data_IF_672150067253
#
_entry.id   IF_672150067253
#
_cell.length_a   1.000
_cell.length_b   1.000
_cell.length_c   1.000
_cell.angle_alpha   90.00
_cell.angle_beta   90.00
_cell.angle_gamma   90.00
#
_symmetry.space_group_name_H-M   'P 1'
#
loop_
_entity.id
_entity.type
_entity.pdbx_description
1 polymer ?
#
# COMPACT_ATOMS: atom_id res chain seq x y z
N UNK A 1 4.73 19.18 -16.45
CA UNK A 1 4.71 17.87 -16.00
C UNK A 1 3.70 17.97 -14.70
N UNK A 2 2.74 16.75 -15.05
CA UNK A 2 1.59 16.74 -14.25
C UNK A 2 2.52 16.04 -13.26
N UNK A 3 2.85 16.19 -12.10
CA UNK A 3 3.75 15.30 -11.11
C UNK A 3 2.92 14.74 -10.48
N UNK A 4 2.52 13.35 -10.91
CA UNK A 4 2.09 12.26 -10.49
C UNK A 4 2.22 12.05 -9.04
N UNK A 5 1.40 11.76 -8.03
CA UNK A 5 1.51 11.58 -6.41
C UNK A 5 2.69 10.26 -6.58
N UNK A 6 3.27 9.95 -5.59
CA UNK A 6 4.24 8.94 -5.55
C UNK A 6 3.07 8.11 -4.14
N UNK A 7 3.11 6.78 -4.72
CA UNK A 7 2.81 5.83 -4.21
C UNK A 7 3.53 4.49 -3.60
N UNK A 8 3.69 4.24 -2.10
CA UNK A 8 4.51 3.35 -1.25
C UNK A 8 3.55 1.85 -1.32
N UNK A 9 3.49 0.82 -2.21
CA UNK A 9 2.98 -0.58 -2.23
C UNK A 9 3.58 -1.26 -1.25
N UNK A 10 3.39 -1.49 -0.34
CA UNK A 10 3.98 -2.52 0.67
C UNK A 10 3.45 -3.64 0.24
N UNK A 11 3.92 -4.44 0.03
CA UNK A 11 3.65 -5.71 -0.27
C UNK A 11 4.36 -7.52 -0.37
N UNK A 12 4.13 -8.29 -0.03
CA UNK A 12 5.24 -9.54 -0.08
C UNK A 12 4.49 -10.03 -1.23
N UNK A 13 5.87 -10.29 -2.68
CA UNK A 13 4.97 -10.97 -3.75
C UNK A 13 5.51 -12.22 -3.70
N UNK A 14 6.18 -12.96 -3.21
CA UNK A 14 6.98 -14.16 -2.14
C UNK A 14 5.79 -15.04 -1.97
N UNK A 15 5.18 -14.44 -0.82
CA UNK A 15 4.10 -15.04 -0.13
C UNK A 15 3.59 -15.99 -0.62
N UNK A 16 2.98 -17.28 0.00
CA UNK A 16 2.46 -18.32 -0.57
C UNK A 16 0.94 -18.05 0.30
N UNK A 17 -0.24 -18.27 -0.19
CA UNK A 17 -1.17 -18.66 0.59
C UNK A 17 -2.07 -19.72 0.09
N UNK A 18 -2.30 -20.53 1.04
CA UNK A 18 -2.81 -21.78 0.47
C UNK A 18 -3.64 -21.93 -0.62
N UNK A 19 -4.86 -20.86 -0.70
CA UNK A 19 -5.72 -20.87 -1.81
C UNK A 19 -6.11 -19.97 -2.33
N UNK A 20 -5.12 -18.59 -2.55
CA UNK A 20 -4.78 -17.40 -2.77
C UNK A 20 -3.93 -17.20 -3.94
N UNK A 21 -3.87 -16.71 -4.93
CA UNK A 21 -2.53 -16.09 -5.39
C UNK A 21 -2.12 -14.49 -5.31
N UNK A 22 -2.21 -14.31 -4.03
CA UNK A 22 -1.82 -12.87 -3.51
C UNK A 22 -0.80 -12.12 -4.87
N UNK A 23 0.18 -12.42 -5.05
CA UNK A 23 1.07 -11.90 -6.24
C UNK A 23 0.29 -11.31 -7.34
N UNK A 24 -0.64 -12.13 -7.62
CA UNK A 24 -1.19 -11.86 -8.77
C UNK A 24 -2.40 -10.96 -9.01
N UNK A 25 -3.02 -10.36 -7.63
CA UNK A 25 -3.72 -9.86 -7.24
C UNK A 25 -3.41 -8.52 -7.08
N UNK A 26 -2.01 -8.24 -6.33
CA UNK A 26 -1.25 -6.95 -6.10
C UNK A 26 -0.47 -6.90 -7.58
N UNK A 27 -0.41 -7.47 -8.39
CA UNK A 27 0.01 -6.67 -9.74
C UNK A 27 -1.06 -6.33 -10.23
N UNK A 28 -2.35 -7.22 -10.10
CA UNK A 28 -3.82 -5.86 -10.76
C UNK A 28 -4.16 -4.90 -10.03
N UNK A 29 -3.82 -4.80 -8.77
CA UNK A 29 -3.82 -3.29 -8.43
C UNK A 29 -3.11 -2.68 -8.49
N UNK A 30 -1.71 -2.89 -8.32
CA UNK A 30 -0.99 -1.96 -9.00
C UNK A 30 -0.85 -1.22 -10.35
N UNK A 31 -1.63 -2.22 -11.47
CA UNK A 31 -1.24 -2.11 -12.80
C UNK A 31 -2.71 -1.26 -12.68
N UNK A 32 -3.86 -1.06 -12.15
CA UNK A 32 -4.47 0.19 -11.98
C UNK A 32 -4.33 1.61 -11.36
N UNK A 33 -3.45 1.33 -10.55
CA UNK A 33 -3.06 2.59 -10.02
C UNK A 33 -2.02 3.39 -10.50
N UNK A 34 -1.03 2.84 -11.57
CA UNK A 34 0.20 3.07 -12.30
C UNK A 34 -0.49 4.13 -13.33
N UNK A 35 -1.72 4.22 -13.42
CA UNK A 35 -2.50 5.63 -14.21
C UNK A 35 -2.57 6.87 -13.48
N UNK A 36 -2.32 7.19 -12.59
CA UNK A 36 -2.89 8.13 -11.35
C UNK A 36 -1.79 8.02 -10.30
N UNK A 37 -0.88 6.91 -9.81
CA UNK A 37 0.30 7.18 -9.06
C UNK A 37 2.01 6.81 -9.53
N UNK A 38 3.02 7.16 -8.96
CA UNK A 38 3.93 6.75 -9.28
C UNK A 38 4.53 5.94 -8.42
N UNK A 39 4.92 4.44 -8.57
CA UNK A 39 4.52 3.16 -7.76
C UNK A 39 5.86 2.95 -7.24
N UNK A 40 6.20 2.83 -6.38
CA UNK A 40 7.18 2.39 -5.13
C UNK A 40 6.34 0.48 -4.72
N UNK A 41 7.16 -0.63 -5.37
CA UNK A 41 6.60 -1.96 -5.30
C UNK A 41 8.05 -2.28 -4.38
N UNK A 42 7.69 -2.47 -2.91
CA UNK A 42 8.32 -2.51 -1.63
C UNK A 42 7.93 -3.70 -0.72
N UNK A 43 9.00 -5.04 -0.55
CA UNK A 43 9.05 -5.70 0.48
C UNK A 43 8.82 -5.37 2.25
N UNK A 44 8.25 -5.62 2.83
CA UNK A 44 7.62 -5.41 4.20
C UNK A 44 8.71 -4.81 4.84
N UNK A 45 9.78 -5.58 5.09
CA UNK A 45 11.37 -5.48 5.65
C UNK A 45 12.45 -4.30 5.21
N UNK A 46 11.86 -3.77 4.01
CA UNK A 46 13.01 -2.80 3.68
C UNK A 46 12.16 -1.61 3.28
N UNK A 47 10.79 -1.45 3.92
CA UNK A 47 10.22 -0.15 3.50
C UNK A 47 10.31 1.10 4.11
N UNK A 48 11.41 0.65 5.44
CA UNK A 48 11.87 1.81 6.35
C UNK A 48 12.39 2.93 5.42
N UNK A 49 13.34 3.04 4.76
CA UNK A 49 14.14 3.64 4.14
C UNK A 49 13.06 4.66 2.82
N UNK A 50 11.85 4.23 2.75
CA UNK A 50 11.28 4.83 1.64
C UNK A 50 10.14 5.41 2.44
N UNK A 51 9.56 4.89 3.51
CA UNK A 51 8.39 6.27 4.06
C UNK A 51 8.18 7.14 4.12
N UNK A 52 9.34 8.30 4.19
CA UNK A 52 9.30 9.35 4.14
C UNK A 52 9.20 10.02 2.56
N UNK A 53 10.16 9.04 1.97
CA UNK A 53 9.86 9.61 0.10
C UNK A 53 8.94 9.57 -0.81
N UNK A 54 7.72 9.81 -0.07
CA UNK A 54 6.16 9.21 -0.82
C UNK A 54 5.07 9.57 0.08
N UNK A 55 4.53 10.23 -1.50
CA UNK A 55 2.88 11.16 -0.43
C UNK A 55 2.28 9.69 -0.20
N UNK A 56 2.06 8.71 -0.02
CA UNK A 56 1.04 7.88 0.10
C UNK A 56 1.91 6.88 0.37
N UNK A 57 1.40 6.03 1.25
CA UNK A 57 1.74 4.43 2.12
C UNK A 57 0.11 3.59 1.89
N UNK A 58 0.29 2.37 1.22
CA UNK A 58 -0.59 1.10 0.84
C UNK A 58 0.24 0.10 2.02
N UNK A 59 -0.15 -0.28 2.62
CA UNK A 59 -0.15 -1.75 3.43
C UNK A 59 -0.98 -2.80 3.10
N UNK A 60 -0.37 -3.87 2.27
CA UNK A 60 -1.04 -5.13 2.11
C UNK A 60 -1.46 -6.39 3.51
N UNK A 61 -2.86 -5.74 3.87
CA UNK A 61 -3.51 -6.93 4.73
C UNK A 61 -2.74 -8.44 4.51
N UNK A 62 -2.50 -8.84 3.77
CA UNK A 62 -1.81 -10.33 3.33
C UNK A 62 -0.79 -10.90 3.05
N UNK A 63 0.17 -11.40 3.76
CA UNK A 63 1.60 -11.51 4.28
C UNK A 63 2.08 -10.39 5.27
N UNK A 64 2.45 -9.28 4.52
CA UNK A 64 2.96 -8.27 5.61
C UNK A 64 2.24 -8.01 6.94
N UNK A 65 1.13 -8.31 7.49
CA UNK A 65 0.72 -8.49 8.48
C UNK A 65 0.16 -9.46 9.38
N UNK A 66 0.44 -10.60 8.50
CA UNK A 66 0.00 -11.63 9.24
C UNK A 66 1.63 -12.34 9.54
N UNK A 67 2.48 -12.47 8.50
CA UNK A 67 3.64 -13.23 8.87
C UNK A 67 4.98 -12.28 9.15
N UNK A 68 4.90 -11.24 8.99
CA UNK A 68 5.61 -9.82 9.64
C UNK A 68 5.29 -8.96 11.04
N UNK A 69 4.75 -9.71 11.95
CA UNK A 69 3.92 -9.06 13.19
C UNK A 69 5.02 -7.97 13.82
N UNK A 70 6.15 -8.05 14.32
CA UNK A 70 7.29 -7.72 14.68
C UNK A 70 7.15 -6.60 13.42
N UNK A 71 7.98 -6.54 12.44
CA UNK A 71 7.80 -5.48 11.63
C UNK A 71 6.70 -4.56 11.40
N UNK A 72 5.29 -5.32 11.51
CA UNK A 72 4.03 -4.30 11.24
C UNK A 72 3.69 -3.66 12.51
N UNK A 73 4.26 -3.95 13.89
CA UNK A 73 4.29 -3.51 15.36
C UNK A 73 5.10 -1.65 14.81
N UNK A 74 6.20 -2.37 14.22
CA UNK A 74 6.95 -1.59 14.38
C UNK A 74 7.20 -0.12 13.26
N UNK A 75 6.45 -0.99 12.26
CA UNK A 75 5.92 0.11 11.22
C UNK A 75 4.52 0.47 12.17
N UNK A 76 3.65 0.20 12.76
CA UNK A 76 2.94 1.04 13.36
C UNK A 76 3.12 2.31 14.13
N UNK A 77 4.63 2.10 15.29
CA UNK A 77 4.80 3.12 16.34
C UNK A 77 5.40 4.46 14.82
N UNK A 78 6.00 3.90 13.93
CA UNK A 78 6.72 4.72 12.85
C UNK A 78 6.09 5.92 12.31
N UNK A 79 4.76 5.04 11.95
CA UNK A 79 3.38 5.89 11.20
C UNK A 79 3.20 6.83 12.17
N UNK A 80 2.80 6.52 13.54
CA UNK A 80 2.16 7.14 14.77
C UNK A 80 3.20 8.76 14.97
N UNK A 81 4.38 7.78 15.11
CA UNK A 81 5.72 8.80 16.04
C UNK A 81 6.01 10.14 14.31
N UNK A 82 5.99 9.42 12.83
CA UNK A 82 6.31 10.34 11.90
C UNK A 82 5.34 10.50 11.61
N UNK A 83 4.07 10.69 11.85
CA UNK A 83 2.60 11.39 10.82
C UNK A 83 3.16 10.54 9.71
N UNK A 84 3.17 9.52 8.94
CA UNK A 84 3.24 8.84 7.59
C UNK A 84 2.01 8.56 6.86
N UNK A 85 1.79 8.85 5.83
CA UNK A 85 0.35 9.49 4.96
C UNK A 85 0.28 7.44 4.61
N UNK A 86 -0.31 6.67 5.99
CA UNK A 86 -1.15 5.68 5.44
C UNK A 86 -2.72 5.84 4.96
N UNK A 87 -2.60 5.55 3.99
CA UNK A 87 -4.04 4.96 3.25
C UNK A 87 -4.87 4.26 3.90
N UNK A 88 -4.41 3.21 4.68
CA UNK A 88 -5.25 2.08 4.87
C UNK A 88 -5.92 2.15 6.78
N UNK A 89 -6.83 1.14 6.88
CA UNK A 89 -7.45 1.57 8.25
C UNK A 89 -6.61 0.29 8.82
N UNK A 90 -5.64 0.42 9.94
CA UNK A 90 -5.32 -0.29 10.56
C UNK A 90 -6.05 -1.15 11.53
N UNK A 91 -7.02 -1.34 11.20
CA UNK A 91 -8.14 -2.24 12.38
C UNK A 91 -8.80 -3.67 11.70
N UNK A 92 -7.96 -4.01 10.66
CA UNK A 92 -7.93 -5.01 9.75
C UNK A 92 -9.78 -5.36 9.34
N UNK A 93 -10.73 -4.30 9.42
CA UNK A 93 -11.72 -3.86 8.24
C UNK A 93 -11.59 -3.60 6.66
N UNK A 94 -10.29 -2.86 6.54
CA UNK A 94 -9.62 -2.26 5.51
C UNK A 94 -9.77 -3.02 4.21
N UNK A 95 -10.11 -4.58 4.00
CA UNK A 95 -10.02 -5.27 2.66
C UNK A 95 -11.05 -4.85 2.03
N UNK A 96 -12.30 -4.05 2.43
CA UNK A 96 -13.29 -3.70 1.65
C UNK A 96 -13.14 -2.22 1.62
N UNK A 97 -12.93 -1.42 2.44
CA UNK A 97 -13.08 0.15 2.24
C UNK A 97 -11.85 0.36 1.02
N UNK A 98 -10.75 -0.22 1.55
CA UNK A 98 -9.59 -0.11 0.55
C UNK A 98 -9.66 0.00 -0.39
N UNK A 99 -10.21 -1.03 -1.31
CA UNK A 99 -10.55 -1.49 -2.10
C UNK A 99 -11.45 -0.83 -3.01
N UNK A 100 -12.48 -0.18 -2.50
CA UNK A 100 -13.73 0.33 -2.97
C UNK A 100 -13.21 2.11 -3.26
N UNK A 101 -12.54 2.24 -1.77
CA UNK A 101 -11.12 3.71 -1.78
C UNK A 101 -10.15 4.08 -3.18
N UNK A 102 -9.65 3.11 -3.11
CA UNK A 102 -8.48 3.19 -4.15
C UNK A 102 -8.95 3.01 -5.49
N UNK A 103 -10.24 2.24 -5.45
CA UNK A 103 -11.17 2.83 -7.62
C UNK A 103 -11.65 4.22 -7.00
N UNK A 104 -11.93 4.66 -6.14
CA UNK A 104 -12.71 5.73 -6.04
C UNK A 104 -11.17 7.18 -6.24
N UNK A 105 -10.07 6.83 -5.86
CA UNK A 105 -8.63 7.65 -5.79
C UNK A 105 -8.43 7.66 -6.76
N UNK A 106 -8.47 6.51 -7.78
CA UNK A 106 -8.65 6.27 -9.34
C UNK A 106 -9.26 6.90 -10.57
N UNK A 107 -10.83 7.36 -9.46
CA UNK A 107 -11.61 8.05 -10.38
C UNK A 107 -11.62 9.93 -10.12
N UNK A 108 -11.12 10.12 -8.83
CA UNK A 108 -10.76 11.55 -8.88
C UNK A 108 -9.39 12.32 -8.92
N UNK A 109 -8.37 11.16 -9.55
CA UNK A 109 -7.31 11.41 -9.79
C UNK A 109 -7.45 12.45 -11.38
N UNK A 110 -7.74 11.80 -12.16
CA UNK A 110 -9.04 12.53 -13.25
C UNK A 110 -9.98 13.49 -13.19
N UNK A 111 -10.38 13.83 -11.84
CA UNK A 111 -10.71 15.51 -11.85
C UNK A 111 -9.47 15.93 -11.17
N UNK A 112 -8.42 16.84 -11.56
CA UNK A 112 -8.33 17.94 -11.15
C UNK A 112 -8.08 19.00 -12.60
N UNK A 113 -9.14 19.53 -13.31
CA UNK A 113 -9.14 20.66 -14.17
C UNK A 113 -8.62 21.97 -13.23
#
# INVERSE_FOLDING_TARGET
MSTNRTLLYITDLYYKANNREYYKEDLYITSQLKDAFDIILCHPLHSTQFEELVDLIVVRNSGPTIYYKEYYNSFLERVENKGLPIFNSLDGKADMLGKEYLLTLTKQGNRRS
#
